data_IF_073103867911
#
_entry.id   IF_073103867911
#
_cell.length_a   1.000
_cell.length_b   1.000
_cell.length_c   1.000
_cell.angle_alpha   90.00
_cell.angle_beta   90.00
_cell.angle_gamma   90.00
#
_symmetry.space_group_name_H-M   'P 1'
#
loop_
_entity.id
_entity.type
_entity.pdbx_description
1 polymer ?
#
# COMPACT_ATOMS: atom_id res chain seq x y z
N UNK A 1 -6.32 22.93 -8.76
CA UNK A 1 -5.70 22.65 -9.16
C UNK A 1 -6.36 22.38 -10.58
N UNK A 2 -7.78 22.80 -11.23
CA UNK A 2 -8.19 23.19 -12.09
C UNK A 2 -8.14 24.51 -12.73
N UNK A 3 -8.15 25.08 -12.02
CA UNK A 3 -7.78 26.79 -12.29
C UNK A 3 -6.55 26.95 -12.60
N UNK A 4 -5.65 26.21 -12.41
CA UNK A 4 -4.08 25.90 -12.91
C UNK A 4 -3.51 24.99 -14.00
N UNK A 5 -5.21 24.92 -14.55
CA UNK A 5 -5.26 24.02 -16.01
C UNK A 5 -4.27 22.50 -16.01
N UNK A 6 -5.17 21.89 -14.13
CA UNK A 6 -4.28 20.63 -14.24
C UNK A 6 -5.65 19.99 -14.84
N UNK A 7 -5.20 18.61 -15.43
CA UNK A 7 -6.60 18.17 -16.68
C UNK A 7 -6.82 16.91 -15.64
N UNK A 8 -6.05 16.20 -14.89
CA UNK A 8 -6.26 14.99 -14.16
C UNK A 8 -5.82 15.25 -13.06
N UNK A 9 -6.44 14.40 -11.92
CA UNK A 9 -5.26 14.35 -10.19
C UNK A 9 -5.77 12.78 -10.24
N UNK A 10 -5.05 11.93 -9.67
CA UNK A 10 -4.93 11.06 -8.98
C UNK A 10 -5.36 10.84 -7.28
N UNK A 11 -6.35 10.52 -6.70
CA UNK A 11 -6.75 10.76 -5.02
C UNK A 11 -5.80 9.06 -4.86
N UNK A 12 -4.56 8.79 -4.48
CA UNK A 12 -3.88 7.48 -4.24
C UNK A 12 -4.11 7.88 -2.65
N UNK A 13 -4.31 6.57 -2.04
CA UNK A 13 -4.49 6.03 -0.58
C UNK A 13 -3.51 5.13 -0.82
N UNK A 14 -2.41 4.89 -0.15
CA UNK A 14 -1.61 4.17 0.54
C UNK A 14 -2.16 3.42 1.96
N UNK A 15 -3.49 3.35 2.55
CA UNK A 15 -3.97 3.26 3.77
C UNK A 15 -4.99 2.21 3.11
N UNK A 16 -5.56 1.11 3.83
CA UNK A 16 -6.57 0.12 2.71
C UNK A 16 -7.67 0.20 4.04
N UNK A 17 -8.07 1.09 4.50
CA UNK A 17 -9.24 1.01 5.36
C UNK A 17 -10.12 1.42 4.31
N UNK A 18 -11.71 0.27 4.39
CA UNK A 18 -12.63 0.40 3.25
C UNK A 18 -13.32 1.81 3.81
N UNK A 19 -13.08 2.69 4.64
CA UNK A 19 -14.49 3.85 5.05
C UNK A 19 -13.45 4.67 3.67
N UNK A 20 -11.75 4.64 4.28
CA UNK A 20 -11.67 5.78 3.58
C UNK A 20 -11.19 5.57 1.81
N UNK A 21 -11.38 4.51 1.65
CA UNK A 21 -11.11 3.90 0.14
C UNK A 21 -12.67 4.60 -0.65
N UNK A 22 -13.91 3.92 0.35
CA UNK A 22 -15.14 4.24 -0.15
C UNK A 22 -15.36 6.14 0.16
N UNK A 23 -14.97 6.85 0.70
CA UNK A 23 -15.09 8.18 0.93
C UNK A 23 -14.61 9.23 -0.08
N UNK A 24 -12.76 8.22 -0.95
CA UNK A 24 -12.40 8.61 -1.65
C UNK A 24 -12.91 8.52 -3.36
N UNK A 25 -13.43 7.75 -3.33
CA UNK A 25 -14.23 6.99 -4.48
C UNK A 25 -15.50 8.12 -4.46
N UNK A 26 -16.68 8.36 -3.57
CA UNK A 26 -17.31 9.50 -3.65
C UNK A 26 -17.10 10.37 -3.64
N UNK A 27 -15.92 11.20 -3.26
CA UNK A 27 -15.53 12.19 -3.32
C UNK A 27 -15.42 12.67 -4.92
N UNK A 28 -14.52 11.77 -5.55
CA UNK A 28 -14.59 11.48 -7.32
C UNK A 28 -15.74 11.44 -7.98
N UNK A 29 -16.67 10.83 -7.38
CA UNK A 29 -18.00 10.57 -7.97
C UNK A 29 -18.85 11.84 -7.53
N UNK A 30 -18.84 12.72 -6.46
CA UNK A 30 -19.17 14.22 -6.55
C UNK A 30 -18.72 14.75 -7.30
N UNK A 31 -17.91 14.92 -7.64
CA UNK A 31 -16.37 15.96 -8.42
C UNK A 31 -17.32 15.74 -9.55
N UNK A 32 -16.88 14.29 -10.24
CA UNK A 32 -17.43 14.43 -11.77
C UNK A 32 -19.04 14.95 -12.29
N UNK A 33 -19.96 14.63 -10.82
CA UNK A 33 -21.68 15.16 -11.32
C UNK A 33 -21.43 16.70 -11.58
N UNK A 34 -20.68 17.50 -10.86
CA UNK A 34 -20.57 19.00 -11.13
C UNK A 34 -20.24 19.17 -12.41
N UNK A 35 -21.40 19.63 -13.71
CA UNK A 35 -21.14 19.72 -15.14
C UNK A 35 -19.69 20.89 -15.10
N UNK A 36 -19.60 21.67 -14.00
CA UNK A 36 -18.42 23.18 -14.17
C UNK A 36 -17.22 22.40 -13.58
N UNK A 37 -16.84 20.89 -13.65
CA UNK A 37 -15.76 20.69 -12.92
C UNK A 37 -15.19 20.49 -14.15
N UNK A 38 -14.40 20.75 -14.72
CA UNK A 38 -13.13 20.16 -16.57
C UNK A 38 -12.33 19.26 -16.30
N UNK A 39 -11.67 19.47 -15.18
CA UNK A 39 -10.66 18.06 -14.62
C UNK A 39 -11.20 16.96 -14.07
N UNK A 40 -10.52 15.92 -14.71
CA UNK A 40 -10.49 14.30 -14.36
C UNK A 40 -10.28 14.41 -12.75
N UNK A 41 -11.17 13.55 -11.84
CA UNK A 41 -10.04 13.08 -10.33
C UNK A 41 -11.24 11.72 -10.50
N UNK A 42 -9.62 10.97 -10.46
CA UNK A 42 -9.83 9.47 -10.14
C UNK A 42 -9.02 9.31 -9.02
N UNK A 43 -10.10 8.07 -8.08
CA UNK A 43 -9.56 7.92 -6.85
C UNK A 43 -8.99 6.20 -6.67
N UNK A 44 -7.98 6.02 -6.26
CA UNK A 44 -7.40 4.71 -6.38
C UNK A 44 -6.85 4.07 -4.82
N UNK A 45 -6.71 3.10 -4.62
CA UNK A 45 -5.68 2.55 -3.72
C UNK A 45 -4.34 1.73 -3.79
N UNK A 46 -3.16 1.77 -3.09
CA UNK A 46 -2.19 0.57 -3.46
C UNK A 46 -3.18 -1.27 -3.34
N UNK A 47 -4.08 -1.00 -2.83
CA UNK A 47 -4.81 -2.32 -3.26
C UNK A 47 -5.48 -2.69 -4.05
N UNK A 48 -5.66 -1.80 -4.89
CA UNK A 48 -6.49 -1.93 -6.24
C UNK A 48 -5.25 -2.24 -7.37
N UNK A 49 -4.24 -2.36 -7.39
CA UNK A 49 -3.18 -2.95 -7.98
C UNK A 49 -3.04 -4.45 -8.20
N UNK A 50 -3.60 -4.18 -9.70
CA UNK A 50 -3.63 -5.97 -10.01
C UNK A 50 -2.41 -6.98 -10.57
N UNK A 51 -1.44 -6.42 -10.39
CA UNK A 51 -0.34 -6.95 -10.96
C UNK A 51 0.98 -6.66 -9.64
N UNK A 52 0.42 -6.19 -8.56
CA UNK A 52 1.59 -6.61 -7.50
C UNK A 52 1.97 -8.30 -7.54
N UNK A 53 2.93 -8.39 -7.11
CA UNK A 53 3.58 -9.80 -6.68
C UNK A 53 2.96 -10.02 -5.47
N UNK A 54 3.13 -9.01 -4.61
CA UNK A 54 2.58 -9.06 -3.24
C UNK A 54 1.48 -7.79 -2.63
N UNK A 55 0.84 -8.64 -2.08
CA UNK A 55 -0.54 -7.99 -1.51
C UNK A 55 -0.33 -6.82 -1.13
N UNK A 56 -1.22 -5.99 -0.60
CA UNK A 56 -0.81 -4.88 0.45
C UNK A 56 -1.00 -5.50 1.64
N UNK A 57 -0.19 -4.52 2.85
CA UNK A 57 -0.67 -4.90 4.19
C UNK A 57 0.30 -3.84 4.96
N UNK A 58 0.15 -4.43 6.66
CA UNK A 58 0.92 -2.88 7.55
C UNK A 58 1.89 -3.29 8.03
N UNK A 59 3.02 -2.63 7.36
CA UNK A 59 4.10 -3.02 8.20
C UNK A 59 5.43 -4.23 7.75
N UNK A 60 4.06 -5.02 6.95
CA UNK A 60 4.97 -6.43 6.28
C UNK A 60 5.56 -6.26 5.34
N UNK A 61 5.59 -7.59 4.82
CA UNK A 61 6.69 -7.56 3.25
C UNK A 61 6.24 -6.67 2.49
N UNK A 62 5.04 -5.78 2.30
CA UNK A 62 4.79 -5.05 0.89
C UNK A 62 5.67 -4.00 1.20
N UNK A 63 4.93 -3.40 2.61
CA UNK A 63 5.86 -2.23 3.15
C UNK A 63 6.71 -1.82 3.28
N UNK A 64 7.30 -3.05 3.84
CA UNK A 64 9.14 -2.91 3.73
C UNK A 64 9.62 -3.25 2.37
N UNK A 65 9.13 -3.87 1.02
CA UNK A 65 10.02 -3.62 0.21
C UNK A 65 9.66 -2.38 -0.54
N UNK A 66 8.51 -1.63 -0.54
CA UNK A 66 8.37 -0.42 -1.17
C UNK A 66 9.44 0.48 -0.38
N UNK A 67 9.30 0.87 1.22
CA UNK A 67 10.30 1.25 1.78
C UNK A 67 12.10 0.94 1.44
N UNK A 68 12.12 -0.65 1.45
CA UNK A 68 13.39 -0.60 0.52
C UNK A 68 13.63 -0.06 -0.73
N UNK A 69 12.54 -0.13 -1.42
CA UNK A 69 12.85 0.46 -2.74
C UNK A 69 13.48 1.97 -2.84
N UNK A 70 12.52 2.79 -1.87
CA UNK A 70 12.55 4.41 -2.06
C UNK A 70 14.35 4.78 -0.93
N UNK A 71 13.87 3.89 0.35
CA UNK A 71 14.53 4.46 1.54
C UNK A 71 15.75 3.23 2.19
N UNK A 72 16.27 2.69 1.05
CA UNK A 72 16.74 1.03 1.91
C UNK A 72 17.73 1.22 3.43
N UNK A 73 17.76 2.48 3.33
CA UNK A 73 18.93 2.80 4.69
C UNK A 73 18.06 3.29 5.98
N UNK A 74 16.61 3.00 5.61
CA UNK A 74 15.53 3.05 6.92
C UNK A 74 14.70 1.33 7.22
N UNK A 75 15.25 0.87 6.47
CA UNK A 75 14.76 -0.62 7.08
C UNK A 75 15.93 -1.32 7.24
N UNK A 76 15.50 -1.70 8.77
CA UNK A 76 16.37 -2.72 9.42
C UNK A 76 15.87 -4.24 10.09
N UNK A 77 15.44 -4.75 9.24
CA UNK A 77 15.19 -6.32 9.29
C UNK A 77 16.11 -7.09 10.06
N UNK A 78 17.45 -6.66 9.73
CA UNK A 78 18.24 -7.32 10.51
C UNK A 78 18.47 -7.05 12.43
N UNK A 79 17.76 -6.22 12.52
CA UNK A 79 17.20 -5.67 14.24
C UNK A 79 16.12 -6.54 14.72
N UNK A 80 15.11 -7.25 14.19
CA UNK A 80 14.56 -7.95 14.14
C UNK A 80 14.71 -9.46 14.90
N UNK A 81 14.54 -10.14 15.97
CA UNK A 81 14.65 -11.62 16.13
C UNK A 81 14.32 -12.62 15.22
N UNK A 82 15.51 -13.43 14.66
CA UNK A 82 15.55 -14.69 14.01
C UNK A 82 14.03 -15.19 13.50
N UNK A 83 13.44 -15.07 12.80
CA UNK A 83 12.16 -16.38 12.75
C UNK A 83 12.27 -17.70 13.34
N UNK A 84 13.46 -18.43 13.41
CA UNK A 84 13.96 -19.54 14.59
C UNK A 84 13.92 -19.38 15.86
N UNK A 85 14.23 -18.24 17.03
CA UNK A 85 14.10 -17.34 18.11
C UNK A 85 12.91 -17.06 18.39
N UNK A 86 12.08 -16.40 17.51
CA UNK A 86 10.67 -15.91 17.47
C UNK A 86 10.12 -16.22 16.02
N UNK A 87 9.28 -17.72 15.92
CA UNK A 87 8.42 -17.60 14.99
C UNK A 87 7.33 -16.71 14.59
N UNK A 88 7.21 -16.46 13.83
CA UNK A 88 5.60 -15.69 13.29
C UNK A 88 4.80 -16.85 12.95
N UNK A 89 4.15 -16.86 14.41
CA UNK A 89 2.96 -16.98 15.12
C UNK A 89 1.37 -16.73 14.36
N UNK A 90 1.48 -17.00 13.26
CA UNK A 90 0.44 -16.56 12.28
C UNK A 90 -0.80 -17.87 12.89
N UNK A 91 -1.89 -17.60 13.67
CA UNK A 91 -2.78 -17.42 14.03
C UNK A 91 -3.82 -17.71 12.73
N UNK A 92 -3.50 -18.44 12.21
CA UNK A 92 -4.48 -18.98 10.63
C UNK A 92 -4.71 -17.59 10.01
N UNK A 93 -4.27 -17.17 9.35
CA UNK A 93 -4.48 -16.40 8.44
C UNK A 93 -5.39 -15.10 8.56
N UNK A 94 -5.39 -14.42 9.21
CA UNK A 94 -6.52 -13.60 9.48
C UNK A 94 -5.48 -12.29 9.27
N UNK A 95 -5.56 -11.97 7.69
CA UNK A 95 -4.64 -10.68 7.28
C UNK A 95 -5.56 -9.59 7.55
N UNK A 96 -6.15 -9.22 8.19
CA UNK A 96 -7.75 -8.46 8.37
C UNK A 96 -7.88 -7.98 10.22
N UNK A 97 -7.23 -9.17 10.64
CA UNK A 97 -7.41 -9.24 12.32
C UNK A 97 -6.37 -7.90 12.67
N UNK A 98 -6.94 -7.69 13.85
CA UNK A 98 -5.89 -6.92 15.13
C UNK A 98 -5.33 -7.66 15.43
N UNK A 99 -3.97 -6.71 15.63
CA UNK A 99 -2.23 -7.09 15.91
C UNK A 99 -2.34 -8.35 16.33
N UNK A 100 -1.60 -9.29 15.37
CA UNK A 100 -0.82 -10.44 15.27
C UNK A 100 -0.83 -11.33 16.36
N UNK A 101 -0.16 -10.29 16.78
CA UNK A 101 0.78 -10.45 18.22
C UNK A 101 0.39 -10.00 19.46
N UNK A 102 1.25 -10.32 20.63
CA UNK A 102 0.93 -9.70 22.08
C UNK A 102 1.84 -8.46 21.83
N UNK A 103 1.81 -7.69 22.49
CA UNK A 103 2.77 -6.48 22.31
C UNK A 103 3.95 -6.72 22.74
N UNK A 104 4.64 -7.79 23.42
CA UNK A 104 5.53 -8.16 23.58
C UNK A 104 6.40 -8.97 22.30
N UNK A 105 5.47 -9.15 21.58
CA UNK A 105 6.48 -10.15 20.37
C UNK A 105 7.14 -8.98 19.36
N UNK A 106 7.47 -9.56 18.61
CA UNK A 106 8.78 -8.72 17.77
C UNK A 106 8.30 -7.87 16.59
N UNK A 107 6.89 -8.78 16.19
CA UNK A 107 6.05 -8.30 14.83
C UNK A 107 4.65 -7.61 15.53
N UNK A 108 5.03 -6.98 16.28
CA UNK A 108 3.53 -6.57 17.27
C UNK A 108 3.35 -5.05 16.23
N UNK A 109 1.90 -5.25 15.81
CA UNK A 109 1.71 -4.38 15.05
C UNK A 109 1.93 -4.60 13.69
N UNK A 110 2.44 -5.93 13.08
CA UNK A 110 2.31 -6.00 11.64
C UNK A 110 0.99 -6.99 11.36
N UNK A 111 0.71 -6.41 10.04
CA UNK A 111 -0.53 -6.68 9.09
C UNK A 111 -0.61 -7.38 8.09
N UNK A 112 -0.10 -8.19 8.29
CA UNK A 112 0.41 -9.14 6.83
C UNK A 112 1.33 -10.40 6.89
N UNK A 113 2.01 -10.57 5.50
CA UNK A 113 3.05 -11.43 5.78
C UNK A 113 4.30 -10.90 6.34
N UNK A 114 4.82 -11.48 7.21
CA UNK A 114 6.18 -11.16 7.97
C UNK A 114 7.49 -10.52 7.09
N UNK A 115 7.69 -9.31 7.74
CA UNK A 115 8.54 -8.54 6.81
C UNK A 115 9.94 -9.39 6.72
N UNK A 116 10.55 -9.88 7.41
CA UNK A 116 11.89 -10.95 7.54
C UNK A 116 11.56 -12.18 6.91
N UNK A 117 10.86 -12.23 6.05
CA UNK A 117 10.76 -13.46 4.56
C UNK A 117 10.71 -12.54 3.69
N UNK A 118 11.11 -11.24 3.39
CA UNK A 118 10.75 -10.79 2.10
C UNK A 118 12.29 -10.83 1.05
N UNK A 119 12.06 -10.84 0.14
CA UNK A 119 13.19 -10.69 -0.92
C UNK A 119 13.42 -9.45 -0.96
N UNK A 120 14.33 -8.53 -0.69
CA UNK A 120 14.54 -7.27 -0.92
C UNK A 120 15.58 -6.85 -2.57
N UNK A 121 15.55 -8.31 -3.09
CA UNK A 121 16.17 -7.91 -4.40
C UNK A 121 14.96 -7.69 -5.13
N UNK A 122 13.80 -7.96 -4.75
CA UNK A 122 12.76 -7.75 -5.96
C UNK A 122 11.88 -6.15 -5.27
N UNK A 123 12.55 -5.47 -3.99
CA UNK A 123 11.69 -4.12 -3.67
C UNK A 123 11.91 -3.28 -5.31
N UNK A 124 12.81 -2.64 -5.73
CA UNK A 124 12.57 -2.40 -7.13
C UNK A 124 11.88 -2.57 -7.81
N UNK A 125 11.56 -3.87 -8.20
CA UNK A 125 10.71 -4.48 -9.15
C UNK A 125 9.25 -4.22 -8.76
N UNK A 126 8.67 -4.65 -7.64
CA UNK A 126 7.75 -4.07 -7.08
C UNK A 126 7.38 -2.64 -7.52
N UNK A 127 8.14 -1.52 -6.56
CA UNK A 127 8.37 -0.38 -7.21
C UNK A 127 7.93 0.32 -8.62
N UNK A 128 8.34 -0.41 -9.23
CA UNK A 128 7.92 -0.03 -10.78
C UNK A 128 7.06 -0.70 -11.52
N UNK A 129 6.24 -1.69 -10.50
CA UNK A 129 5.21 -2.33 -11.03
C UNK A 129 4.24 -1.31 -10.95
N UNK A 130 3.98 -0.80 -9.33
CA UNK A 130 3.13 0.18 -9.07
C UNK A 130 3.31 1.48 -9.59
N UNK A 131 4.75 2.43 -10.33
CA UNK A 131 4.51 3.33 -10.94
C UNK A 131 3.75 3.00 -12.17
N UNK A 132 4.47 1.76 -12.91
CA UNK A 132 3.60 1.50 -14.31
C UNK A 132 1.88 1.40 -14.39
N UNK A 133 1.75 0.97 -13.24
CA UNK A 133 0.31 0.58 -13.26
C UNK A 133 -0.55 1.89 -12.75
N UNK A 134 -0.06 2.65 -11.88
CA UNK A 134 -0.50 3.92 -11.48
C UNK A 134 -0.47 5.28 -12.70
N UNK A 135 0.78 4.99 -12.99
CA UNK A 135 0.50 5.75 -14.63
C UNK A 135 -0.47 5.02 -15.48
N UNK A 136 -0.51 4.14 -15.78
CA UNK A 136 -1.94 3.34 -16.88
C UNK A 136 -2.64 4.11 -16.19
N UNK A 137 -3.33 4.00 -15.11
CA UNK A 137 -4.23 4.47 -14.85
C UNK A 137 -4.97 5.93 -14.70
N UNK A 138 -3.58 6.78 -14.45
CA UNK A 138 -3.88 8.11 -14.63
C UNK A 138 -4.11 8.74 -16.26
N UNK A 139 -3.81 7.69 -17.20
CA UNK A 139 -4.03 7.99 -18.79
C UNK A 139 -5.33 7.43 -18.86
N UNK A 140 -5.73 6.63 -18.52
CA UNK A 140 -7.06 6.04 -18.91
C UNK A 140 -8.38 6.95 -18.09
N UNK A 141 -7.70 7.24 -17.19
CA UNK A 141 -9.05 8.51 -16.55
C UNK A 141 -9.16 9.52 -17.13
#
# INVERSE_FOLDING_TARGET
>A
FQDLGVQTTVLLSGHFADEQRALLKDLSQEWAHNKANKMRVFATSMADCDVSPVGPDHAGKFESLLLAALHPELVHIEKLPSMQDRPSVDPEDNPFGSHRHGKEHALWGVFGPDPRDANFNQAKELLVAYETWLAGKALEA
#
